data_IF_910697462197
#
_entry.id   IF_910697462197
#
_cell.length_a   1.000
_cell.length_b   1.000
_cell.length_c   1.000
_cell.angle_alpha   90.00
_cell.angle_beta   90.00
_cell.angle_gamma   90.00
#
_symmetry.space_group_name_H-M   'P 1'
#
loop_
_entity.id
_entity.type
_entity.pdbx_description
1 polymer ?
#
# COMPACT_ATOMS: atom_id res chain seq x y z
N UNK A 1 -3.81 -21.77 6.01
CA UNK A 1 -3.80 -21.76 6.98
C UNK A 1 -4.80 -20.68 6.93
N UNK A 2 -5.69 -21.27 8.67
CA UNK A 2 -6.33 -20.33 9.50
C UNK A 2 -6.05 -18.97 9.46
N UNK A 3 -6.62 -17.59 9.99
CA UNK A 3 -6.21 -16.45 10.26
C UNK A 3 -6.22 -16.26 11.66
N UNK A 4 -5.36 -15.59 12.71
CA UNK A 4 -4.68 -15.55 13.60
C UNK A 4 -5.65 -14.79 14.68
N UNK A 5 -6.49 -14.28 14.03
CA UNK A 5 -7.44 -12.89 14.41
C UNK A 5 -8.96 -13.25 13.64
N UNK A 6 -9.71 -13.63 13.89
CA UNK A 6 -10.81 -13.50 13.28
C UNK A 6 -11.93 -12.48 12.74
N UNK A 7 -12.12 -11.82 12.29
CA UNK A 7 -13.02 -10.45 11.35
C UNK A 7 -13.86 -10.78 12.67
N UNK A 8 -14.07 -8.92 13.20
CA UNK A 8 -15.66 -8.71 13.67
C UNK A 8 -16.72 -8.65 12.86
N UNK A 9 -17.61 -8.93 13.20
CA UNK A 9 -18.90 -9.43 12.77
C UNK A 9 -19.62 -7.90 12.83
N UNK A 10 -20.59 -7.53 12.13
CA UNK A 10 -21.59 -6.62 12.36
C UNK A 10 -23.03 -7.35 13.73
N UNK A 11 -23.45 -6.02 14.39
CA UNK A 11 -23.79 -4.70 14.22
C UNK A 11 -22.05 -4.25 14.44
N UNK A 12 -21.69 -3.04 13.95
CA UNK A 12 -20.83 -2.26 14.16
C UNK A 12 -21.07 -1.18 14.77
N UNK A 13 -20.59 -0.08 15.92
CA UNK A 13 -20.76 1.01 16.09
C UNK A 13 -20.72 2.36 14.75
N UNK A 14 -21.25 3.04 15.14
CA UNK A 14 -21.52 4.70 14.12
C UNK A 14 -20.32 4.81 13.61
N UNK A 15 -18.90 4.94 14.94
CA UNK A 15 -17.56 4.88 14.47
C UNK A 15 -17.24 4.46 13.72
N UNK A 16 -17.53 2.85 13.85
CA UNK A 16 -16.98 1.87 12.44
C UNK A 16 -17.70 1.74 11.05
N UNK A 17 -18.97 1.93 11.08
CA UNK A 17 -20.15 1.90 9.96
C UNK A 17 -20.05 2.60 9.30
N UNK A 18 -20.10 3.86 9.61
CA UNK A 18 -20.00 5.16 8.81
C UNK A 18 -18.75 5.33 7.96
N UNK A 19 -17.28 4.98 8.37
CA UNK A 19 -16.42 5.11 7.41
C UNK A 19 -16.54 3.72 6.45
N UNK A 20 -16.71 2.37 7.01
CA UNK A 20 -16.45 1.40 6.41
C UNK A 20 -18.24 1.66 5.42
N UNK A 21 -18.76 2.58 5.41
CA UNK A 21 -19.72 2.72 4.21
C UNK A 21 -19.27 3.73 3.05
N UNK A 22 -18.58 4.73 3.52
CA UNK A 22 -18.19 5.58 3.11
C UNK A 22 -16.57 5.37 1.97
N UNK A 23 -16.23 4.13 2.75
CA UNK A 23 -14.85 3.81 2.01
C UNK A 23 -15.41 2.70 0.86
N UNK A 24 -16.36 1.87 1.47
CA UNK A 24 -16.89 0.59 0.43
C UNK A 24 -18.29 0.84 -0.65
N UNK A 25 -18.92 2.03 -0.20
CA UNK A 25 -19.93 2.28 -1.26
C UNK A 25 -21.00 1.24 -1.37
N UNK A 26 -21.04 0.24 -0.51
CA UNK A 26 -22.30 -0.86 -0.71
C UNK A 26 -21.74 -1.86 -1.24
N UNK A 27 -20.07 -2.13 -1.23
CA UNK A 27 -19.27 -3.41 -1.26
C UNK A 27 -19.27 -4.24 -0.03
N UNK A 28 -18.98 -5.28 0.09
CA UNK A 28 -18.60 -5.69 0.97
C UNK A 28 -17.21 -5.77 1.74
N UNK A 29 -17.02 -5.44 3.00
CA UNK A 29 -15.86 -4.65 3.36
C UNK A 29 -14.73 -5.88 3.78
N UNK A 30 -13.82 -4.83 3.32
CA UNK A 30 -12.42 -6.28 3.38
C UNK A 30 -11.95 -6.22 4.77
N UNK A 31 -11.59 -7.53 4.93
CA UNK A 31 -11.03 -8.53 5.61
C UNK A 31 -10.29 -7.89 6.97
N UNK A 32 -9.12 -7.20 6.38
CA UNK A 32 -8.39 -6.34 7.06
C UNK A 32 -9.28 -5.32 8.34
N UNK A 33 -9.99 -4.65 6.97
CA UNK A 33 -11.23 -3.07 7.97
C UNK A 33 -11.94 -3.52 9.16
N UNK A 34 -12.53 -5.59 8.50
CA UNK A 34 -13.42 -5.91 9.90
C UNK A 34 -12.45 -6.71 10.71
N UNK A 35 -11.43 -6.96 10.82
CA UNK A 35 -9.92 -7.52 11.73
C UNK A 35 -10.09 -5.91 12.83
N UNK A 36 -9.66 -4.73 11.97
CA UNK A 36 -9.64 -4.04 12.57
C UNK A 36 -10.45 -3.16 13.69
N UNK A 37 -12.03 -3.76 13.05
CA UNK A 37 -13.21 -3.06 13.76
C UNK A 37 -13.03 -3.80 14.90
N UNK A 38 -12.75 -5.07 15.60
CA UNK A 38 -12.37 -5.29 16.87
C UNK A 38 -11.85 -4.08 17.98
N UNK A 39 -11.22 -2.70 17.93
CA UNK A 39 -10.87 -1.98 18.42
C UNK A 39 -11.09 -0.72 17.22
N UNK A 40 -12.07 -0.24 17.97
CA UNK A 40 -12.60 0.95 17.21
C UNK A 40 -11.47 2.35 17.35
N UNK A 41 -10.87 2.34 18.09
CA UNK A 41 -10.05 3.40 18.99
C UNK A 41 -8.36 3.08 17.55
N UNK A 42 -8.19 1.65 17.47
CA UNK A 42 -7.16 1.40 16.33
C UNK A 42 -7.58 1.60 14.88
N UNK A 43 -8.84 0.87 14.70
CA UNK A 43 -9.64 1.42 13.63
C UNK A 43 -9.42 3.10 12.56
N UNK A 44 -9.80 3.79 13.99
CA UNK A 44 -10.03 5.05 13.50
C UNK A 44 -8.27 5.71 13.56
N UNK A 45 -7.27 4.88 13.77
CA UNK A 45 -6.19 5.52 13.85
C UNK A 45 -5.46 5.30 12.53
N UNK A 46 -5.86 3.98 12.07
CA UNK A 46 -5.48 3.06 11.01
C UNK A 46 -6.01 4.22 10.14
N UNK A 47 -6.93 4.56 9.62
CA UNK A 47 -7.34 5.54 8.48
C UNK A 47 -7.17 6.62 8.19
N UNK A 48 -6.76 7.11 9.82
CA UNK A 48 -6.35 8.38 10.26
C UNK A 48 -4.89 8.36 9.29
N UNK A 49 -4.31 8.07 8.97
CA UNK A 49 -2.64 7.33 8.55
C UNK A 49 -3.20 7.05 7.48
N UNK A 50 -3.59 6.84 6.58
CA UNK A 50 -3.80 6.01 5.76
C UNK A 50 -3.18 6.61 4.08
N UNK A 51 -3.32 8.39 4.14
CA UNK A 51 -2.72 8.73 3.03
C UNK A 51 -3.28 8.47 1.96
N UNK A 52 -4.68 8.14 1.24
CA UNK A 52 -5.35 7.66 0.08
C UNK A 52 -6.12 8.83 -0.32
N UNK A 53 -5.62 10.27 0.15
CA UNK A 53 -6.62 11.23 0.40
C UNK A 53 -5.87 11.95 -0.81
N UNK A 54 -6.04 13.55 -0.90
CA UNK A 54 -5.39 14.37 -1.97
C UNK A 54 -4.54 14.81 -1.76
N UNK A 55 -3.13 14.52 -1.58
CA UNK A 55 -1.70 15.08 -1.37
C UNK A 55 -1.02 15.98 -1.83
N UNK A 56 0.28 15.52 -1.95
CA UNK A 56 1.40 16.14 -2.91
C UNK A 56 2.18 15.42 -4.04
N UNK A 57 1.56 13.28 -3.51
CA UNK A 57 1.78 12.72 -4.69
C UNK A 57 0.55 12.25 -5.93
N UNK A 58 0.74 12.31 -6.98
CA UNK A 58 -0.35 11.49 -8.02
C UNK A 58 -0.82 10.27 -7.60
N UNK A 59 -2.01 10.11 -8.02
CA UNK A 59 -2.18 8.79 -7.53
C UNK A 59 -1.34 7.26 -8.53
N UNK A 60 -0.37 7.79 -9.56
CA UNK A 60 0.41 7.15 -10.22
C UNK A 60 1.79 7.01 -9.04
N UNK A 61 2.00 7.81 -8.29
CA UNK A 61 3.44 8.15 -8.01
C UNK A 61 3.07 6.99 -6.67
N UNK A 62 1.52 7.46 -6.08
CA UNK A 62 1.47 6.88 -4.72
C UNK A 62 1.14 4.96 -4.92
N UNK A 63 0.30 5.13 -6.05
CA UNK A 63 0.79 3.12 -5.91
C UNK A 63 2.04 2.88 -6.55
N UNK A 64 2.79 3.07 -7.27
CA UNK A 64 4.08 2.56 -7.70
C UNK A 64 4.96 2.18 -6.11
N UNK A 65 4.27 3.20 -5.38
CA UNK A 65 5.42 3.06 -3.79
C UNK A 65 4.35 2.38 -3.00
N UNK A 66 3.04 2.01 -3.55
CA UNK A 66 2.49 1.42 -2.41
C UNK A 66 2.73 -0.77 -2.72
N UNK A 67 2.70 -0.57 -4.30
CA UNK A 67 3.01 -1.81 -4.99
C UNK A 67 4.29 -2.26 -4.36
N UNK A 68 4.87 -1.28 -4.88
CA UNK A 68 6.49 -1.93 -4.50
C UNK A 68 6.82 -2.20 -3.12
N UNK A 69 6.42 -1.44 -2.48
CA UNK A 69 6.90 -1.67 -0.62
C UNK A 69 5.96 -3.12 0.01
N UNK A 70 4.46 -3.14 -0.78
CA UNK A 70 4.25 -4.51 -0.22
C UNK A 70 4.60 -5.62 -0.98
N UNK A 71 4.99 -5.53 -2.27
CA UNK A 71 5.29 -6.62 -2.74
C UNK A 71 7.00 -7.20 -1.85
N UNK A 72 7.90 -6.25 -1.47
CA UNK A 72 8.40 -6.27 -1.08
C UNK A 72 8.73 -6.97 0.74
N UNK A 73 7.57 -6.12 1.30
CA UNK A 73 7.26 -6.85 3.15
C UNK A 73 6.37 -8.31 2.16
N UNK A 74 6.08 -9.05 1.25
CA UNK A 74 5.96 -10.30 0.73
C UNK A 74 3.96 -10.02 1.27
N UNK A 75 3.69 -8.97 1.22
CA UNK A 75 1.81 -8.51 1.30
C UNK A 75 1.41 -8.91 0.38
N UNK A 76 1.05 -10.65 -0.34
CA UNK A 76 0.19 -10.83 -1.35
C UNK A 76 -1.41 -9.98 -1.08
N UNK A 77 -1.68 -9.88 0.17
CA UNK A 77 -3.22 -9.80 0.60
C UNK A 77 -3.20 -7.97 0.43
N UNK A 78 -2.42 -7.04 0.84
CA UNK A 78 -2.58 -5.78 0.33
C UNK A 78 -2.12 -5.38 -0.73
N UNK A 79 -0.97 -5.83 -1.77
CA UNK A 79 -0.70 -5.42 -3.22
C UNK A 79 -1.93 -5.94 -4.12
N UNK A 80 -2.34 -7.56 -4.03
CA UNK A 80 -3.49 -7.26 -4.48
C UNK A 80 -4.79 -6.64 -4.58
N UNK A 81 -5.46 -6.20 -3.56
CA UNK A 81 -6.12 -5.33 -3.22
C UNK A 81 -5.66 -3.63 -4.38
N UNK A 82 -4.71 -3.30 -3.74
CA UNK A 82 -4.10 -2.51 -4.77
C UNK A 82 -3.87 -2.27 -6.37
N UNK A 83 -3.52 -3.20 -6.50
CA UNK A 83 -3.32 -3.73 -8.02
C UNK A 83 -4.93 -3.36 -8.64
N UNK A 84 -6.17 -4.66 -7.75
CA UNK A 84 -7.45 -4.63 -8.64
C UNK A 84 -8.09 -3.15 -8.68
N UNK A 85 -7.53 -2.58 -7.32
CA UNK A 85 -8.29 -1.15 -7.03
C UNK A 85 -7.89 -0.14 -7.76
N UNK A 86 -6.97 0.01 -7.98
CA UNK A 86 -6.28 1.07 -8.59
C UNK A 86 -5.09 1.14 -9.52
N UNK A 87 -4.77 -0.47 -10.07
CA UNK A 87 -3.74 0.06 -10.93
C UNK A 87 -4.17 0.72 -12.21
N UNK A 88 -5.52 0.45 -12.89
CA UNK A 88 -5.78 1.27 -13.81
C UNK A 88 -6.47 3.09 -13.74
N UNK A 89 -6.35 2.74 -12.83
CA UNK A 89 -6.40 4.66 -12.29
C UNK A 89 -5.05 5.47 -12.09
N UNK A 90 -4.21 4.57 -11.60
CA UNK A 90 -2.53 4.79 -11.86
C UNK A 90 -2.27 4.68 -13.39
N UNK A 91 -3.00 4.17 -14.29
CA UNK A 91 -2.28 4.39 -15.78
C UNK A 91 -1.30 2.85 -15.33
N UNK A 92 -1.07 1.83 -14.66
CA UNK A 92 -0.12 1.00 -14.90
C UNK A 92 -0.24 -0.04 -15.66
N UNK A 93 0.62 -0.31 -16.31
CA UNK A 93 0.45 -1.60 -17.54
C UNK A 93 0.73 -2.68 -16.53
N UNK A 94 0.10 -3.55 -17.32
CA UNK A 94 0.44 -5.16 -16.73
C UNK A 94 2.33 -5.79 -16.63
N UNK A 95 2.90 -5.01 -17.43
CA UNK A 95 4.46 -5.00 -17.07
C UNK A 95 4.99 -4.25 -15.91
N UNK A 96 4.77 -3.17 -15.79
CA UNK A 96 5.02 -2.48 -14.78
C UNK A 96 4.17 -2.83 -13.34
N UNK A 97 3.20 -3.60 -13.35
CA UNK A 97 2.45 -4.49 -11.73
C UNK A 97 3.49 -5.41 -11.97
N UNK A 98 3.58 -6.02 -13.01
CA UNK A 98 5.31 -7.15 -12.77
C UNK A 98 6.03 -6.69 -11.72
N UNK A 99 6.71 -6.20 -13.10
CA UNK A 99 7.87 -5.55 -12.31
C UNK A 99 7.65 -4.55 -10.92
N UNK A 100 6.65 -4.19 -10.34
CA UNK A 100 6.61 -4.22 -8.81
C UNK A 100 7.31 -5.17 -7.46
N UNK A 101 6.85 -6.63 -8.41
CA UNK A 101 7.18 -8.08 -7.84
C UNK A 101 8.70 -8.76 -8.02
N UNK A 102 8.93 -8.45 -9.18
CA UNK A 102 10.25 -9.57 -10.16
C UNK A 102 11.20 -8.66 -9.81
N UNK A 103 11.63 -7.15 -9.50
CA UNK A 103 12.39 -6.27 -9.02
C UNK A 103 13.61 -7.05 -9.40
N UNK A 104 14.26 -6.66 -10.69
CA UNK A 104 15.84 -6.35 -10.83
C UNK A 104 16.10 -4.80 -11.03
N UNK A 105 15.05 -3.92 -10.95
CA UNK A 105 15.36 -2.19 -10.37
C UNK A 105 15.54 -1.82 -12.17
N UNK A 106 15.90 -2.72 -13.26
CA UNK A 106 16.61 -2.34 -14.48
C UNK A 106 15.13 -2.21 -15.90
N UNK A 107 14.20 -2.76 -15.24
CA UNK A 107 13.06 -2.47 -16.21
C UNK A 107 12.84 -1.71 -17.10
N UNK A 108 12.84 -1.73 -18.27
CA UNK A 108 12.76 -0.44 -19.68
C UNK A 108 11.28 0.11 -19.84
N UNK A 109 10.47 -0.15 -18.92
CA UNK A 109 9.17 -0.17 -18.46
C UNK A 109 8.32 1.46 -17.81
N UNK A 110 10.08 1.82 -17.09
CA UNK A 110 10.07 2.70 -15.93
C UNK A 110 10.75 4.31 -16.34
N UNK A 111 9.79 5.44 -16.34
CA UNK A 111 10.64 6.83 -16.51
C UNK A 111 11.72 6.92 -15.60
N UNK A 112 12.46 8.08 -15.68
CA UNK A 112 13.98 8.04 -14.64
C UNK A 112 13.19 8.61 -12.97
N UNK A 113 11.77 9.09 -13.04
CA UNK A 113 11.57 9.53 -11.44
C UNK A 113 10.79 8.62 -11.18
N UNK A 114 10.27 7.38 -12.10
CA UNK A 114 9.36 5.90 -11.55
C UNK A 114 10.79 5.13 -11.04
N UNK A 115 11.86 5.32 -11.57
CA UNK A 115 12.59 4.52 -10.79
C UNK A 115 13.56 4.78 -9.65
N UNK A 116 13.32 6.11 -9.67
CA UNK A 116 14.05 6.91 -8.44
C UNK A 116 12.58 6.60 -7.05
N UNK A 117 11.25 5.95 -7.70
CA UNK A 117 10.51 5.78 -6.83
C UNK A 117 10.85 4.34 -6.43
N UNK A 118 10.97 3.44 -6.62
CA UNK A 118 11.78 2.12 -6.69
C UNK A 118 12.14 1.84 -5.77
N UNK A 119 13.51 2.62 -5.82
CA UNK A 119 14.48 2.88 -4.98
C UNK A 119 14.47 3.04 -3.58
N UNK A 120 13.45 4.44 -3.56
CA UNK A 120 13.29 4.83 -2.48
C UNK A 120 12.69 3.56 -1.42
N UNK A 121 12.14 2.92 -2.45
CA UNK A 121 11.16 1.62 -1.55
C UNK A 121 12.18 0.55 -1.01
N UNK A 122 13.03 -0.18 -2.24
CA UNK A 122 13.72 -0.79 -2.03
C UNK A 122 15.17 -0.35 -0.59
N UNK A 123 15.46 0.95 -0.62
CA UNK A 123 16.48 1.38 0.17
C UNK A 123 15.76 1.98 1.55
N UNK A 124 14.49 1.93 1.69
CA UNK A 124 14.11 1.46 3.45
C UNK A 124 13.66 0.34 3.51
N UNK A 125 12.80 -0.57 2.31
CA UNK A 125 13.22 -1.85 2.63
C UNK A 125 14.55 -2.93 3.33
N UNK A 126 15.27 -2.49 3.33
CA UNK A 126 16.71 -3.24 3.09
C UNK A 126 17.68 -2.20 4.14
N UNK A 127 17.39 -0.85 4.26
CA UNK A 127 17.91 -0.13 5.67
C UNK A 127 17.33 0.51 6.33
N UNK A 128 16.47 0.87 5.95
CA UNK A 128 15.68 1.74 7.16
C UNK A 128 15.93 3.22 6.50
N UNK A 129 16.37 3.27 5.81
CA UNK A 129 16.93 5.03 5.11
C UNK A 129 17.58 4.94 3.72
N UNK A 130 18.00 6.33 3.20
CA UNK A 130 18.04 6.45 2.19
C UNK A 130 20.00 7.14 1.89
N UNK A 131 20.50 7.08 1.33
CA UNK A 131 21.91 7.42 1.08
C UNK A 131 21.65 8.85 0.49
N UNK A 132 22.92 9.86 0.61
CA UNK A 132 22.81 11.32 -0.18
C UNK A 132 22.53 11.17 -1.59
N UNK A 133 23.10 10.12 -2.19
CA UNK A 133 23.18 9.89 -3.76
C UNK A 133 21.67 9.91 -4.21
N UNK A 134 20.53 9.17 -3.39
CA UNK A 134 19.48 8.93 -3.84
C UNK A 134 18.71 9.83 -3.47
N UNK A 135 19.10 10.83 -2.25
CA UNK A 135 18.41 11.93 -1.53
C UNK A 135 17.95 12.69 -2.60
N UNK A 136 19.80 13.21 -3.51
CA UNK A 136 19.86 14.67 -4.45
C UNK A 136 18.74 13.34 -5.59
N UNK A 137 18.77 12.39 -6.09
CA UNK A 137 17.92 12.30 -7.35
C UNK A 137 16.65 12.77 -6.93
N UNK A 138 16.41 12.75 -5.95
CA UNK A 138 14.86 12.32 -5.42
C UNK A 138 14.26 13.68 -5.35
N UNK A 139 15.21 14.82 -5.09
CA UNK A 139 15.07 16.52 -4.70
C UNK A 139 15.06 16.88 -6.28
N UNK A 140 15.13 15.83 -7.36
CA UNK A 140 15.42 16.19 -8.87
C UNK A 140 13.69 16.40 -8.98
N UNK A 141 13.20 15.44 -8.48
CA UNK A 141 11.40 15.05 -8.97
C UNK A 141 10.82 15.83 -7.81
N UNK A 142 11.01 15.66 -6.78
CA UNK A 142 9.61 15.96 -5.71
C UNK A 142 10.51 16.75 -4.82
N UNK A 143 9.00 17.72 -4.35
CA UNK A 143 9.35 18.97 -3.31
C UNK A 143 9.62 17.69 -1.55
N UNK A 144 9.83 18.88 -1.15
CA UNK A 144 10.39 18.52 0.30
C UNK A 144 9.40 17.73 0.87
N UNK A 145 7.82 18.22 0.94
CA UNK A 145 6.52 17.74 1.48
C UNK A 145 6.23 16.54 0.54
N UNK A 146 6.66 16.53 -0.65
CA UNK A 146 6.45 15.63 -1.09
C UNK A 146 7.08 13.81 -0.72
N UNK A 147 8.76 14.16 -0.28
CA UNK A 147 9.59 13.33 -0.21
C UNK A 147 9.04 13.09 1.47
N UNK A 148 8.72 13.62 2.28
CA UNK A 148 7.52 13.65 3.24
C UNK A 148 6.89 12.52 3.07
N UNK A 149 6.18 12.74 2.47
CA UNK A 149 4.60 12.20 2.37
C UNK A 149 5.38 10.91 1.82
N UNK A 150 5.81 10.43 0.67
CA UNK A 150 6.50 9.48 0.52
C UNK A 150 7.54 8.90 1.37
N UNK A 151 7.87 8.87 2.24
CA UNK A 151 8.69 8.47 3.62
C UNK A 151 7.54 8.18 4.70
N UNK A 152 6.41 8.32 4.77
CA UNK A 152 5.17 8.11 5.69
C UNK A 152 4.50 7.40 5.09
N UNK A 153 4.18 7.17 3.37
CA UNK A 153 3.72 6.44 3.08
C UNK A 153 3.99 4.79 2.52
N UNK A 154 5.21 5.14 2.39
CA UNK A 154 6.21 3.06 2.54
C UNK A 154 5.95 2.89 3.70
N UNK A 155 6.10 4.03 5.07
CA UNK A 155 6.30 3.47 6.82
C UNK A 155 4.72 2.95 7.08
N UNK A 156 4.02 3.48 6.07
CA UNK A 156 2.54 3.16 6.37
C UNK A 156 2.02 1.39 5.93
N UNK A 157 2.33 1.65 4.42
CA UNK A 157 2.01 0.32 3.74
C UNK A 157 2.63 -0.84 4.08
N UNK A 158 4.25 0.13 4.75
CA UNK A 158 5.02 -1.29 5.75
C UNK A 158 3.72 -1.99 7.01
N UNK A 159 3.33 -1.07 7.98
CA UNK A 159 2.90 -1.14 8.66
C UNK A 159 1.63 -1.83 8.49
N UNK A 160 1.35 -1.79 7.26
CA UNK A 160 -0.71 -2.79 6.53
C UNK A 160 0.44 -4.20 6.36
N UNK A 161 1.20 -4.36 6.00
CA UNK A 161 1.63 -5.39 5.40
C UNK A 161 2.15 -6.59 6.46
N UNK A 162 2.70 -5.82 7.94
CA UNK A 162 2.55 -6.22 9.66
C UNK A 162 1.64 -6.69 9.83
N UNK A 163 0.43 -6.10 9.81
CA UNK A 163 -0.88 -6.86 9.82
C UNK A 163 -1.72 -7.63 9.05
N UNK A 164 -1.22 -7.56 7.99
CA UNK A 164 -2.30 -8.80 6.73
C UNK A 164 -1.10 -10.12 6.95
N UNK A 165 -0.22 -10.03 7.05
CA UNK A 165 1.02 -11.15 7.04
C UNK A 165 1.22 -11.56 8.71
N UNK A 166 1.53 -10.80 9.24
CA UNK A 166 1.25 -11.27 11.06
C UNK A 166 -0.06 -12.08 11.48
N UNK A 167 -1.16 -11.05 10.95
CA UNK A 167 -2.31 -12.87 11.30
C UNK A 167 -2.73 -13.35 10.50
N UNK A 168 -1.91 -13.00 9.31
CA UNK A 168 -2.27 -14.58 8.29
C UNK A 168 -3.42 -14.27 7.79
N UNK A 169 -4.64 -13.06 7.20
CA UNK A 169 -5.34 -12.96 6.66
C UNK A 169 -5.34 -13.83 5.46
N UNK A 170 -6.69 -14.67 5.32
CA UNK A 170 -7.16 -14.80 3.68
C UNK A 170 -7.07 -14.05 2.67
N UNK A 171 -6.88 -14.08 1.96
CA UNK A 171 -6.73 -13.43 0.51
C UNK A 171 -8.36 -13.06 0.10
N UNK A 172 -8.66 -12.14 -0.21
CA UNK A 172 -9.72 -11.20 -0.75
C UNK A 172 -10.00 -12.13 -2.00
N UNK A 173 -11.13 -12.42 -2.73
CA UNK A 173 -11.80 -13.22 -3.41
C UNK A 173 -11.32 -12.38 -5.17
N UNK A 174 -11.60 -11.13 -4.97
CA UNK A 174 -11.09 -10.05 -6.00
C UNK A 174 -9.72 -9.09 -6.25
N UNK A 175 -8.85 -9.97 -5.18
CA UNK A 175 -7.71 -9.66 -5.07
C UNK A 175 -6.54 -9.87 -6.37
N UNK A 176 -5.95 -9.66 -6.63
CA UNK A 176 -5.21 -10.04 -7.74
C UNK A 176 -3.63 -10.84 -7.11
N UNK A 177 -3.66 -11.57 -7.71
CA UNK A 177 -2.29 -12.57 -7.26
C UNK A 177 -0.95 -12.37 -7.77
N UNK A 178 -0.19 -12.89 -6.51
CA UNK A 178 1.40 -12.43 -6.64
C UNK A 178 1.90 -13.64 -8.27
N UNK A 179 2.47 -12.66 -9.45
CA UNK A 179 2.82 -14.01 -10.42
C UNK A 179 3.29 -15.38 -9.57
N UNK A 180 3.27 -16.26 -10.70
CA UNK A 180 3.48 -17.54 -10.36
C UNK A 180 5.62 -17.44 -11.21
#
# INVERSE_FOLDING_TARGET
MPARIEPATPPFGEDISRPLDRLMKGQPPLRLFTTLARDARLFQKFFAGGLLDKGNLSIRQREIVIHRTTALCKSEYEWGIHVTAFSGLAGLTPEQVLATVTASGNEACWSAEEHVLLRLCDSLHEHSDIDDGLWDELRNYFTEEAIIELLMLAGFYRTVSYLTNGLRMPLEEAGARFPA
#
